data_IF_438451455376
#
_entry.id   IF_438451455376
#
_cell.length_a   1.000
_cell.length_b   1.000
_cell.length_c   1.000
_cell.angle_alpha   90.00
_cell.angle_beta   90.00
_cell.angle_gamma   90.00
#
_symmetry.space_group_name_H-M   'P 1'
#
loop_
_entity.id
_entity.type
_entity.pdbx_description
1 polymer ?
#
# COMPACT_ATOMS: atom_id res chain seq x y z
N UNK A 1 -37.38 -57.01 12.53
CA UNK A 1 -36.82 -56.22 12.31
C UNK A 1 -36.93 -56.16 10.57
N UNK A 2 -37.24 -54.95 9.76
CA UNK A 2 -37.42 -55.01 8.59
C UNK A 2 -36.04 -54.14 8.10
N UNK A 3 -36.13 -55.48 7.10
CA UNK A 3 -35.29 -55.24 5.93
C UNK A 3 -35.69 -54.76 4.50
N UNK A 4 -34.86 -53.45 4.10
CA UNK A 4 -34.81 -53.37 2.49
C UNK A 4 -34.39 -51.99 2.28
N UNK A 5 -33.84 -51.89 1.09
CA UNK A 5 -33.18 -50.84 0.59
C UNK A 5 -32.88 -49.58 0.52
N UNK A 6 -31.97 -49.26 -0.17
CA UNK A 6 -31.48 -47.70 -1.31
C UNK A 6 -30.00 -48.46 -1.45
N UNK A 7 -29.82 -48.78 -2.47
CA UNK A 7 -27.97 -48.06 -3.38
C UNK A 7 -28.79 -47.14 -4.55
N UNK A 8 -27.91 -46.20 -4.23
CA UNK A 8 -27.43 -45.33 -5.30
C UNK A 8 -25.83 -44.84 -4.81
N UNK A 9 -24.89 -44.84 -5.27
CA UNK A 9 -24.21 -44.81 -6.76
C UNK A 9 -23.57 -43.24 -6.62
N UNK A 10 -22.41 -43.06 -6.91
CA UNK A 10 -21.83 -42.26 -7.79
C UNK A 10 -21.86 -40.73 -7.77
N UNK A 11 -20.66 -40.44 -8.04
CA UNK A 11 -20.10 -38.98 -8.89
C UNK A 11 -19.76 -38.07 -7.71
N UNK A 12 -18.77 -38.32 -7.58
CA UNK A 12 -17.49 -36.60 -7.96
C UNK A 12 -18.02 -35.15 -8.02
N UNK A 13 -17.71 -34.94 -6.95
CA UNK A 13 -17.86 -33.38 -7.33
C UNK A 13 -16.00 -33.12 -5.79
N UNK A 14 -15.17 -32.98 -7.01
CA UNK A 14 -14.02 -31.98 -6.47
C UNK A 14 -14.87 -30.71 -6.28
N UNK A 15 -14.81 -30.24 -5.03
CA UNK A 15 -15.29 -28.74 -4.76
C UNK A 15 -13.82 -28.08 -5.02
N UNK A 16 -14.03 -27.19 -6.34
CA UNK A 16 -12.86 -26.36 -6.54
C UNK A 16 -12.24 -25.62 -5.25
N UNK A 17 -11.42 -25.48 -4.93
CA UNK A 17 -10.85 -24.47 -3.92
C UNK A 17 -10.41 -23.27 -4.11
N UNK A 18 -11.57 -22.20 -4.81
CA UNK A 18 -11.37 -21.15 -5.54
C UNK A 18 -10.25 -20.20 -4.39
N UNK A 19 -9.31 -20.25 -4.67
CA UNK A 19 -8.46 -18.97 -3.70
C UNK A 19 -9.46 -17.85 -3.96
N UNK A 20 -9.86 -17.18 -3.56
CA UNK A 20 -10.40 -15.94 -3.73
C UNK A 20 -9.21 -15.48 -3.43
N UNK A 21 -8.37 -14.87 -4.52
CA UNK A 21 -7.34 -13.77 -4.12
C UNK A 21 -8.48 -13.04 -3.80
N UNK A 22 -8.08 -12.30 -2.51
CA UNK A 22 -8.58 -11.13 -2.29
C UNK A 22 -7.22 -10.43 -2.90
N UNK A 23 -7.49 -9.43 -4.04
CA UNK A 23 -7.13 -8.28 -4.61
C UNK A 23 -7.27 -7.25 -3.18
N UNK A 24 -6.54 -7.04 -2.39
CA UNK A 24 -6.72 -6.03 -1.56
C UNK A 24 -6.63 -4.76 -2.29
N UNK A 25 -7.05 -4.28 -2.98
CA UNK A 25 -7.24 -3.14 -3.69
C UNK A 25 -6.10 -2.24 -2.94
N UNK A 26 -5.45 -1.97 -3.76
CA UNK A 26 -4.19 -1.42 -3.11
C UNK A 26 -4.83 -0.06 -3.75
N UNK A 27 -5.59 0.90 -3.22
CA UNK A 27 -5.20 2.56 -2.82
C UNK A 27 -3.92 3.35 -3.99
N UNK A 28 -4.04 2.83 -4.77
CA UNK A 28 -2.63 3.28 -5.55
C UNK A 28 -3.51 5.07 -5.88
N UNK A 29 -2.72 5.88 -5.63
CA UNK A 29 -2.79 7.33 -5.62
C UNK A 29 -1.61 7.95 -6.47
N UNK A 30 -1.58 8.09 -7.91
CA UNK A 30 -0.82 9.52 -7.99
C UNK A 30 -0.55 10.77 -7.25
N UNK A 31 0.81 10.78 -7.20
CA UNK A 31 0.83 12.19 -6.24
C UNK A 31 2.29 12.54 -6.89
N UNK A 32 2.71 13.67 -6.29
CA UNK A 32 4.12 14.45 -6.81
C UNK A 32 4.90 14.64 -5.30
N UNK A 33 5.99 14.28 -5.43
CA UNK A 33 7.12 13.92 -4.32
C UNK A 33 8.09 14.59 -4.95
N UNK A 34 8.86 15.35 -3.61
CA UNK A 34 10.42 15.94 -3.38
C UNK A 34 11.17 15.08 -2.76
N UNK A 35 11.69 14.14 -3.17
CA UNK A 35 12.71 13.44 -2.42
C UNK A 35 13.82 14.03 -1.58
N UNK A 36 13.89 14.88 -2.36
CA UNK A 36 14.82 16.04 -1.40
C UNK A 36 14.43 16.28 0.04
N UNK A 37 13.22 16.95 0.26
CA UNK A 37 12.37 17.21 1.39
C UNK A 37 11.59 16.35 2.31
N UNK A 38 11.44 14.84 1.52
CA UNK A 38 10.70 14.03 1.55
C UNK A 38 9.22 14.86 1.68
N UNK A 39 8.48 15.37 1.09
CA UNK A 39 7.42 15.69 0.96
C UNK A 39 6.36 15.96 -0.37
N UNK A 40 5.23 15.41 0.00
CA UNK A 40 4.41 15.19 -1.03
C UNK A 40 3.07 16.27 -1.18
N UNK A 41 2.54 16.01 -2.37
CA UNK A 41 1.43 16.91 -2.52
C UNK A 41 0.68 15.99 -3.45
N UNK A 42 -0.47 16.46 -3.62
CA UNK A 42 -1.83 15.79 -4.35
C UNK A 42 -1.56 16.88 -6.20
N UNK A 43 -1.02 17.87 -5.91
CA UNK A 43 -0.43 18.87 -7.24
C UNK A 43 0.71 18.58 -7.34
N UNK A 44 1.07 18.64 -8.90
CA UNK A 44 2.24 18.89 -9.74
C UNK A 44 2.54 20.51 -9.05
N UNK A 45 3.84 21.01 -9.19
CA UNK A 45 4.21 22.08 -8.57
C UNK A 45 5.65 22.06 -7.86
N UNK A 46 5.83 23.22 -7.56
CA UNK A 46 7.78 23.08 -7.20
C UNK A 46 7.87 22.99 -5.65
N UNK A 47 8.97 21.95 -5.29
CA UNK A 47 9.24 21.75 -3.89
C UNK A 47 9.77 23.36 -3.07
N UNK A 48 9.21 23.59 -1.59
CA UNK A 48 10.52 24.68 -1.36
C UNK A 48 11.75 24.57 -1.03
N UNK A 49 12.74 23.62 -1.53
CA UNK A 49 14.11 23.62 -2.24
C UNK A 49 14.33 23.93 -3.82
N UNK A 50 13.39 24.32 -4.42
CA UNK A 50 13.12 24.80 -5.61
C UNK A 50 12.88 23.75 -6.82
N UNK A 51 13.10 22.87 -6.05
CA UNK A 51 12.57 21.51 -7.19
C UNK A 51 11.67 20.55 -7.70
N UNK A 52 11.29 20.74 -9.07
CA UNK A 52 10.16 20.30 -9.65
C UNK A 52 9.83 19.27 -8.52
N UNK A 53 8.57 19.19 -8.37
CA UNK A 53 8.06 17.89 -8.02
C UNK A 53 7.75 16.39 -9.04
N UNK A 54 8.56 15.52 -8.39
CA UNK A 54 8.13 14.32 -9.54
C UNK A 54 6.84 13.24 -9.17
N UNK A 55 6.20 12.97 -10.27
CA UNK A 55 5.14 12.16 -9.92
C UNK A 55 5.55 10.84 -9.55
N UNK A 56 4.92 10.65 -8.74
CA UNK A 56 5.09 9.17 -7.56
C UNK A 56 4.03 8.21 -7.49
N UNK A 57 4.03 6.64 -7.78
CA UNK A 57 3.12 5.98 -6.96
C UNK A 57 2.81 5.08 -5.88
N UNK A 58 2.13 5.75 -5.16
CA UNK A 58 2.67 5.58 -3.66
C UNK A 58 0.30 5.75 -3.20
N UNK A 59 0.38 5.28 -1.62
CA UNK A 59 -0.52 5.13 -1.32
C UNK A 59 -1.12 5.54 0.29
N UNK A 60 -2.00 6.21 0.44
CA UNK A 60 -2.17 7.53 1.48
C UNK A 60 -2.12 6.31 2.65
N UNK A 61 -2.07 6.75 3.76
CA UNK A 61 -1.49 6.12 4.99
C UNK A 61 -1.61 7.34 6.23
N UNK A 62 -2.22 7.37 7.40
CA UNK A 62 -2.47 7.89 8.55
C UNK A 62 -1.07 6.97 9.40
N UNK A 63 -0.16 7.80 9.47
CA UNK A 63 1.32 7.59 10.53
C UNK A 63 1.25 8.66 12.00
N UNK A 64 1.56 7.43 12.95
CA UNK A 64 1.56 8.28 14.24
C UNK A 64 3.44 8.63 13.93
N UNK A 65 3.80 10.29 14.11
CA UNK A 65 4.81 10.42 14.04
C UNK A 65 5.73 10.22 15.59
N UNK A 66 5.38 9.81 16.96
CA UNK A 66 6.11 9.30 17.81
C UNK A 66 6.46 7.84 17.31
N UNK A 67 5.80 6.55 16.55
CA UNK A 67 6.16 5.38 17.15
C UNK A 67 6.04 4.58 15.22
N UNK A 68 5.98 5.31 14.14
CA UNK A 68 5.98 5.45 13.02
C UNK A 68 5.04 4.39 12.64
N UNK A 69 4.04 3.97 13.53
CA UNK A 69 3.47 2.97 13.07
C UNK A 69 1.93 3.76 12.05
N UNK A 70 1.52 2.95 11.17
CA UNK A 70 0.92 3.10 9.78
C UNK A 70 -0.85 2.88 10.06
N UNK A 71 -1.84 3.34 10.16
CA UNK A 71 -3.10 3.22 10.07
C UNK A 71 -4.06 3.52 8.15
N UNK A 72 -4.57 2.93 8.05
CA UNK A 72 -5.48 2.85 7.13
C UNK A 72 -6.66 4.45 7.10
N UNK A 73 -6.76 4.29 8.25
CA UNK A 73 -8.12 5.33 8.99
C UNK A 73 -7.11 6.45 9.45
N UNK A 74 -8.26 7.64 9.45
CA UNK A 74 -7.79 8.46 10.61
C UNK A 74 -8.32 8.53 12.21
N UNK A 75 -7.51 9.10 13.13
CA UNK A 75 -7.55 9.17 14.32
C UNK A 75 -6.68 8.90 15.11
N UNK A 76 -6.12 8.21 16.14
CA UNK A 76 -5.26 8.54 17.17
C UNK A 76 -4.68 6.86 17.23
N UNK A 77 -3.18 7.10 17.56
CA UNK A 77 -2.11 5.99 17.56
C UNK A 77 -2.85 5.27 18.90
N UNK A 78 -3.03 3.99 18.92
CA UNK A 78 -3.29 2.94 19.08
C UNK A 78 -2.55 2.84 20.73
N UNK A 79 -1.43 2.74 20.47
CA UNK A 79 0.00 2.98 21.33
C UNK A 79 0.29 4.14 22.26
N UNK A 80 0.09 5.25 21.14
CA UNK A 80 0.59 6.37 22.27
C UNK A 80 -0.47 7.33 22.60
N UNK A 81 -1.66 7.10 21.85
CA UNK A 81 -3.11 8.28 21.64
C UNK A 81 -2.67 9.77 21.05
N UNK A 82 -1.14 9.53 20.51
CA UNK A 82 -1.36 10.99 19.60
C UNK A 82 -1.64 10.79 18.56
N UNK A 83 -2.36 11.96 17.85
CA UNK A 83 -3.26 12.14 16.62
C UNK A 83 -1.84 11.49 15.53
N UNK A 84 -2.90 10.67 14.61
CA UNK A 84 -2.16 9.97 13.28
C UNK A 84 -2.27 11.18 11.83
N UNK A 85 -1.03 11.81 11.36
CA UNK A 85 -0.83 12.48 10.49
C UNK A 85 -1.53 11.89 9.18
N UNK A 86 -2.13 12.38 8.49
CA UNK A 86 -2.01 11.77 7.00
C UNK A 86 -1.01 11.84 6.15
N UNK A 87 -0.36 11.03 5.13
CA UNK A 87 1.26 10.78 4.38
C UNK A 87 1.04 9.96 3.44
N UNK A 88 1.87 10.54 2.51
CA UNK A 88 2.13 9.49 1.06
C UNK A 88 3.10 8.23 1.82
N UNK A 89 3.07 7.29 1.61
CA UNK A 89 3.52 6.23 1.75
C UNK A 89 4.17 5.42 -0.07
N UNK A 90 5.24 6.26 0.17
CA UNK A 90 6.11 5.03 -1.63
C UNK A 90 6.97 4.43 -1.22
N UNK A 91 7.57 3.51 -2.13
CA UNK A 91 8.57 2.75 -1.96
C UNK A 91 9.59 3.05 -3.80
N UNK A 92 10.76 3.88 -3.50
CA UNK A 92 11.35 4.41 -4.94
C UNK A 92 12.58 3.07 -5.12
N UNK A 93 12.37 2.81 -6.32
CA UNK A 93 14.07 2.23 -6.58
C UNK A 93 15.00 3.20 -6.95
N UNK A 94 16.33 3.38 -6.08
CA UNK A 94 17.48 4.49 -6.16
C UNK A 94 17.94 4.08 -7.48
N UNK A 95 18.36 3.25 -8.31
CA UNK A 95 19.03 3.07 -9.39
C UNK A 95 17.85 3.27 -10.58
N UNK A 96 16.68 3.67 -10.07
CA UNK A 96 16.06 3.82 -11.58
C UNK A 96 14.72 4.64 -11.52
N UNK A 97 14.73 5.94 -10.08
CA UNK A 97 13.44 6.36 -9.60
C UNK A 97 12.28 5.80 -9.78
N UNK A 98 11.86 4.27 -10.22
CA UNK A 98 10.83 3.56 -9.72
C UNK A 98 9.74 3.58 -9.16
N UNK A 99 8.63 4.12 -8.73
CA UNK A 99 8.00 4.09 -7.69
C UNK A 99 6.65 3.30 -7.65
N UNK A 100 6.84 2.47 -6.49
CA UNK A 100 5.50 1.57 -6.04
C UNK A 100 4.42 2.10 -5.16
N UNK A 101 3.60 1.40 -4.94
CA UNK A 101 2.75 1.92 -3.59
C UNK A 101 3.17 0.55 -2.44
N UNK A 102 3.62 -0.46 -3.08
CA UNK A 102 4.07 -1.55 -2.06
C UNK A 102 5.24 -1.55 -1.83
N UNK A 103 5.91 -2.56 -0.78
CA UNK A 103 6.95 -2.77 -0.83
C UNK A 103 7.44 -4.06 -1.68
N UNK A 104 8.89 -4.21 -2.28
CA UNK A 104 9.10 -5.24 -2.88
C UNK A 104 10.54 -5.10 -3.61
N UNK A 105 10.75 -5.36 -4.88
CA UNK A 105 11.87 -5.55 -5.85
C UNK A 105 11.05 -4.18 -7.10
N UNK A 106 12.23 -3.51 -7.33
CA UNK A 106 12.17 -3.48 -8.66
C UNK A 106 11.72 -3.73 -9.88
N UNK A 107 10.81 -3.82 -10.55
CA UNK A 107 10.13 -4.34 -12.01
C UNK A 107 11.71 -4.15 -12.78
N UNK A 108 12.10 -3.17 -13.19
CA UNK A 108 13.23 -2.86 -14.00
C UNK A 108 14.36 -3.59 -13.91
N UNK A 109 15.09 -3.12 -12.71
CA UNK A 109 16.43 -3.44 -12.63
C UNK A 109 16.68 -5.05 -11.01
N UNK A 110 15.50 -5.08 -10.61
CA UNK A 110 15.19 -6.08 -9.42
C UNK A 110 15.34 -5.51 -7.83
N UNK A 111 16.44 -4.50 -8.14
CA UNK A 111 16.69 -3.89 -7.06
C UNK A 111 15.66 -3.51 -5.76
N UNK A 112 16.05 -3.55 -4.38
CA UNK A 112 15.01 -3.48 -3.58
C UNK A 112 14.45 -1.96 -3.62
N UNK A 113 13.14 -2.12 -3.14
CA UNK A 113 12.25 -0.32 -2.86
C UNK A 113 12.53 -0.19 -1.83
N UNK A 114 13.09 1.28 -1.47
CA UNK A 114 13.40 1.94 -0.40
C UNK A 114 11.78 2.61 -0.04
N UNK A 115 11.32 2.73 1.33
CA UNK A 115 9.92 3.11 1.63
C UNK A 115 10.60 4.36 2.25
N UNK A 116 9.72 5.14 1.65
CA UNK A 116 9.65 7.18 2.04
C UNK A 116 8.07 7.15 2.24
N UNK A 117 8.04 8.01 3.75
CA UNK A 117 6.77 8.42 4.15
C UNK A 117 7.15 10.15 4.24
N UNK A 118 6.29 10.53 3.21
CA UNK A 118 6.12 11.57 3.42
C UNK A 118 5.23 12.54 3.82
N UNK A 119 5.01 13.55 4.28
CA UNK A 119 4.03 14.03 5.01
C UNK A 119 3.41 15.26 3.88
N UNK A 120 2.35 15.36 3.54
CA UNK A 120 1.83 16.29 2.70
C UNK A 120 1.75 18.13 2.80
N UNK A 121 2.67 18.48 1.44
CA UNK A 121 2.53 19.65 2.38
C UNK A 121 1.05 20.46 2.50
N UNK A 122 1.19 21.06 3.27
CA UNK A 122 -0.55 21.98 3.74
C UNK A 122 -0.65 23.05 3.08
#
# INVERSE_FOLDING_TARGET
>A
MKFHHYLVATLMMFAMVGASMNAAASDTKKAYACHKCEVASMKAGTCECGEKMKEVNGRIAYVCMHCMKSSKDPGHCTMCKGELEKMLVTYSCEACDVTSPKPGHCTKCKGALHKHIMPFKK
#
